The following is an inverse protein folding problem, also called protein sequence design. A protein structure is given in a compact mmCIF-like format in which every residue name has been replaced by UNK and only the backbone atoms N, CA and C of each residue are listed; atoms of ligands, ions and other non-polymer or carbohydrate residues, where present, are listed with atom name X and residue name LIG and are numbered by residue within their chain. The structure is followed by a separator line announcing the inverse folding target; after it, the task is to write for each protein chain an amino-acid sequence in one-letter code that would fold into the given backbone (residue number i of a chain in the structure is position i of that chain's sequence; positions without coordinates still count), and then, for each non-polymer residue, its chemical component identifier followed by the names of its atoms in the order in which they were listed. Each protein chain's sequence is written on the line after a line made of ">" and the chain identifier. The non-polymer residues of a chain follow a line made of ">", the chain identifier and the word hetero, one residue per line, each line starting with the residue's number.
data_IF_619812085327
#
_entry.id   IF_619812085327
#
_cell.length_a   1.000
_cell.length_b   1.000
_cell.length_c   1.000
_cell.angle_alpha   90.00
_cell.angle_beta   90.00
_cell.angle_gamma   90.00
#
_symmetry.space_group_name_H-M   'P 1'
#
loop_
_entity.id
_entity.type
_entity.pdbx_description
1 polymer ?
#
# COMPACT_ATOMS: atom_id res chain seq x y z
N UNK A 1 -3.11 -15.22 -0.88
CA UNK A 1 -3.36 -13.43 0.12
C UNK A 1 -4.76 -13.26 -0.55
N UNK A 2 -5.52 -12.85 0.35
CA UNK A 2 -6.87 -11.91 0.03
C UNK A 2 -6.50 -10.67 0.13
N UNK A 3 -6.44 -9.39 -0.87
CA UNK A 3 -5.97 -8.44 -0.86
C UNK A 3 -7.30 -7.66 -1.01
N UNK A 4 -7.51 -7.47 0.54
CA UNK A 4 -8.94 -6.03 0.07
C UNK A 4 -8.09 -4.32 -0.18
N UNK A 5 -8.11 -3.85 -1.36
CA UNK A 5 -7.67 -2.85 -1.60
C UNK A 5 -9.20 -1.43 -1.10
N UNK A 6 -8.82 -0.79 -0.49
CA UNK A 6 -9.69 0.32 -0.59
C UNK A 6 -9.22 1.68 -0.58
N UNK A 7 -10.10 2.27 -1.40
CA UNK A 7 -9.69 3.63 -2.13
C UNK A 7 -10.08 4.89 -1.28
N UNK A 8 -9.53 5.53 -0.55
CA UNK A 8 -9.82 6.71 0.55
C UNK A 8 -9.82 7.80 -0.39
N UNK A 9 -10.98 8.40 -0.52
CA UNK A 9 -11.09 9.69 -1.19
C UNK A 9 -10.82 10.61 0.00
N UNK A 10 -9.50 11.34 -0.53
CA UNK A 10 -9.10 12.65 0.46
C UNK A 10 -9.25 14.08 -0.29
N UNK A 11 -10.05 14.84 0.51
CA UNK A 11 -10.12 16.07 -0.15
C UNK A 11 -9.04 16.85 0.39
N UNK A 12 -7.73 16.59 -0.79
CA UNK A 12 -6.55 17.58 -0.87
C UNK A 12 -6.74 18.00 -2.05
N UNK A 13 -6.63 19.86 -2.08
CA UNK A 13 -6.59 20.09 -3.40
C UNK A 13 -5.26 19.80 -4.45
N UNK A 14 -4.73 18.59 -4.23
CA UNK A 14 -4.40 17.56 -5.05
C UNK A 14 -4.84 16.57 -5.46
N UNK A 15 -5.13 16.60 -7.09
CA UNK A 15 -6.18 15.69 -7.96
C UNK A 15 -4.97 13.94 -7.79
N UNK A 16 -3.96 13.94 -6.86
CA UNK A 16 -3.12 12.77 -6.30
C UNK A 16 -4.73 11.42 -6.14
N UNK A 17 -4.61 10.98 -6.88
CA UNK A 17 -5.40 9.13 -6.64
C UNK A 17 -4.75 8.88 -5.80
N UNK A 18 -5.05 8.84 -4.72
CA UNK A 18 -4.36 8.15 -3.03
C UNK A 18 -4.60 6.84 -2.99
N UNK A 19 -4.16 5.51 -2.76
CA UNK A 19 -4.12 4.13 -2.93
C UNK A 19 -3.76 3.56 -1.09
N UNK A 20 -4.58 2.71 -0.73
CA UNK A 20 -4.37 2.25 0.47
C UNK A 20 -3.94 0.71 0.51
N UNK A 21 -3.11 0.27 0.96
CA UNK A 21 -3.21 -1.19 0.65
C UNK A 21 -2.61 -2.24 1.59
N UNK A 22 -2.93 -3.29 2.40
CA UNK A 22 -2.81 -3.58 3.11
C UNK A 22 -2.15 -4.97 3.06
N UNK A 23 -0.82 -4.98 4.28
CA UNK A 23 0.20 -5.98 4.33
C UNK A 23 0.01 -6.97 5.22
N UNK A 24 -0.48 -7.59 5.21
CA UNK A 24 -0.33 -8.90 6.46
C UNK A 24 1.21 -9.64 6.44
N UNK A 25 1.62 -9.18 7.54
CA UNK A 25 3.51 -9.97 7.71
C UNK A 25 3.39 -10.12 9.10
N UNK A 26 3.87 -11.66 9.46
CA UNK A 26 4.03 -12.29 10.57
C UNK A 26 2.74 -11.76 11.70
N UNK A 27 1.61 -12.13 11.28
CA UNK A 27 0.32 -11.78 11.86
C UNK A 27 0.10 -10.35 12.56
N UNK A 28 0.61 -9.51 11.77
CA UNK A 28 0.98 -7.77 11.95
C UNK A 28 -0.33 -7.28 10.58
N UNK A 29 -0.87 -6.52 10.83
CA UNK A 29 -1.19 -5.78 9.77
C UNK A 29 -0.55 -4.32 9.70
N UNK A 30 0.07 -4.18 8.23
CA UNK A 30 0.62 -2.55 7.66
C UNK A 30 -0.26 -2.05 6.75
N UNK A 31 -0.58 -1.15 6.60
CA UNK A 31 -1.10 0.09 5.67
C UNK A 31 -0.28 0.40 5.27
N UNK A 32 -0.69 0.76 3.99
CA UNK A 32 0.63 1.35 3.27
C UNK A 32 -0.29 2.42 2.40
N UNK A 33 -0.06 3.42 2.38
CA UNK A 33 -0.76 4.74 1.56
C UNK A 33 0.03 5.03 0.51
N UNK A 34 -0.03 5.41 -0.62
CA UNK A 34 0.22 5.83 -2.17
C UNK A 34 -0.26 6.57 -2.67
N UNK A 35 0.74 7.43 -3.63
CA UNK A 35 -0.01 7.93 -4.70
C UNK A 35 0.13 7.17 -5.94
N UNK A 36 -0.82 6.85 -6.47
CA UNK A 36 -1.61 6.01 -7.94
C UNK A 36 -1.29 7.59 -8.78
N UNK A 37 -0.96 7.32 -10.06
CA UNK A 37 -1.51 8.49 -11.14
C UNK A 37 -2.92 8.28 -11.32
N UNK A 38 -3.59 7.29 -11.64
CA UNK A 38 -4.96 7.55 -12.04
C UNK A 38 -5.92 6.86 -11.19
N UNK A 39 -7.27 6.82 -11.27
CA UNK A 39 -8.26 6.17 -10.21
C UNK A 39 -8.13 4.28 -10.88
N UNK A 40 -7.83 4.54 -12.09
CA UNK A 40 -7.91 3.21 -12.77
C UNK A 40 -6.28 1.94 -13.11
N UNK A 41 -5.74 3.19 -12.28
CA UNK A 41 -3.60 2.32 -12.05
C UNK A 41 -4.06 1.15 -11.48
N UNK A 42 -3.17 -0.07 -11.84
CA UNK A 42 -3.10 -1.18 -11.15
C UNK A 42 -2.74 -1.18 -9.71
N UNK A 43 -3.55 -2.00 -8.75
CA UNK A 43 -2.63 -1.85 -7.27
C UNK A 43 -1.07 -2.27 -7.89
N UNK A 44 -0.13 -2.17 -6.74
CA UNK A 44 1.14 -2.49 -6.95
C UNK A 44 1.38 -3.69 -7.20
N UNK A 45 2.38 -4.10 -8.04
CA UNK A 45 3.22 -4.99 -8.36
C UNK A 45 3.86 -6.47 -7.24
N UNK A 46 3.23 -7.00 -7.52
CA UNK A 46 3.99 -8.30 -6.65
C UNK A 46 5.50 -8.66 -6.14
N UNK A 47 6.35 -7.79 -7.16
CA UNK A 47 7.68 -6.77 -6.95
C UNK A 47 7.67 -5.96 -6.12
N UNK A 48 7.15 -5.32 -6.03
CA UNK A 48 6.86 -3.73 -5.41
C UNK A 48 6.18 -4.67 -3.79
N UNK A 49 5.19 -5.76 -3.65
CA UNK A 49 4.59 -5.74 -2.64
C UNK A 49 6.16 -6.48 -1.60
N UNK A 50 6.63 -7.55 -2.34
CA UNK A 50 7.76 -8.07 -1.58
C UNK A 50 8.25 -6.89 -1.34
N UNK A 51 9.29 -5.96 -2.13
CA UNK A 51 10.41 -4.98 -1.58
C UNK A 51 9.46 -4.61 -0.16
N UNK A 52 8.54 -3.90 0.08
CA UNK A 52 7.81 -3.44 0.47
C UNK A 52 8.01 -4.34 2.78
N UNK A 53 7.35 -5.59 1.86
CA UNK A 53 7.11 -6.44 3.30
C UNK A 53 8.30 -6.55 3.39
N UNK A 54 9.71 -6.54 3.09
CA UNK A 54 11.15 -7.07 3.23
C UNK A 54 11.91 -5.74 4.12
N UNK A 55 11.24 -4.17 3.40
CA UNK A 55 11.51 -3.47 3.96
C UNK A 55 11.01 -2.98 5.68
N UNK A 56 9.54 -3.59 5.81
CA UNK A 56 8.85 -3.28 6.97
C UNK A 56 9.14 -4.12 8.03
N UNK A 57 9.91 -5.53 7.50
CA UNK A 57 10.06 -6.82 8.27
C UNK A 57 11.71 -6.18 9.17
N UNK A 58 12.33 -5.68 8.06
CA UNK A 58 13.89 -4.90 8.79
C UNK A 58 13.46 -3.08 9.39
N UNK A 59 12.56 -2.99 9.50
CA UNK A 59 12.20 -1.58 10.27
C UNK A 59 11.23 -2.24 11.87
N UNK A 60 11.26 -3.18 11.47
CA UNK A 60 10.97 -3.75 12.82
C UNK A 60 11.97 -4.33 13.55
N UNK A 61 13.40 -4.32 13.38
CA UNK A 61 14.19 -5.35 13.97
C UNK A 61 15.03 -4.22 14.09
N UNK A 62 15.28 -2.89 13.82
CA UNK A 62 15.81 -1.74 14.23
C UNK A 62 15.45 -0.93 15.06
#
# INVERSE_FOLDING_TARGET
>A
MKNDVKVIEHNLSCRCHRREETFEIEVKSFTVQYSAKSADSPPMSDNDKRVIADALKNYKNS
#
